data_IF_690460087914
#
_entry.id   IF_690460087914
#
_cell.length_a   1.000
_cell.length_b   1.000
_cell.length_c   1.000
_cell.angle_alpha   90.00
_cell.angle_beta   90.00
_cell.angle_gamma   90.00
#
_symmetry.space_group_name_H-M   'P 1'
#
loop_
_entity.id
_entity.type
_entity.pdbx_description
1 polymer ?
#
# COMPACT_ATOMS: atom_id res chain seq x y z
N UNK A 1 -29.00 4.82 -7.55
CA UNK A 1 -29.90 4.09 -8.70
C UNK A 1 -28.98 4.54 -10.20
N UNK A 2 -28.22 5.98 -10.13
CA UNK A 2 -27.83 6.08 -11.73
C UNK A 2 -26.91 5.13 -11.71
N UNK A 3 -26.15 4.53 -10.76
CA UNK A 3 -25.04 3.49 -11.00
C UNK A 3 -25.46 2.36 -11.55
N UNK A 4 -26.69 1.72 -11.18
CA UNK A 4 -27.60 0.13 -11.75
C UNK A 4 -28.84 0.79 -12.41
N UNK A 5 -28.85 1.66 -13.41
CA UNK A 5 -29.46 2.12 -14.40
C UNK A 5 -31.21 1.94 -13.44
N UNK A 6 -31.65 2.17 -12.39
CA UNK A 6 -32.85 1.89 -11.79
C UNK A 6 -32.86 2.82 -11.37
N UNK A 7 -34.74 3.22 -11.54
CA UNK A 7 -35.37 4.45 -10.25
C UNK A 7 -34.80 4.45 -9.20
N UNK A 8 -34.97 5.92 -8.33
CA UNK A 8 -34.44 6.01 -6.98
C UNK A 8 -35.78 5.08 -6.31
N UNK A 9 -37.52 4.81 -6.67
CA UNK A 9 -38.17 4.00 -6.27
C UNK A 9 -37.99 2.35 -6.28
N UNK A 10 -37.55 2.24 -7.65
CA UNK A 10 -37.07 0.50 -7.75
C UNK A 10 -35.94 0.34 -7.23
N UNK A 11 -35.27 1.29 -6.62
CA UNK A 11 -34.03 1.00 -5.39
C UNK A 11 -34.50 1.20 -4.23
N UNK A 12 -35.16 1.93 -3.70
CA UNK A 12 -35.81 1.77 -1.84
C UNK A 12 -36.77 0.33 -2.15
N UNK A 13 -37.67 0.21 -2.96
CA UNK A 13 -38.03 -1.39 -2.80
C UNK A 13 -37.33 -2.84 -3.07
N UNK A 14 -36.17 -2.85 -3.69
CA UNK A 14 -35.36 -3.69 -3.69
C UNK A 14 -34.68 -3.62 -2.17
N UNK A 15 -34.29 -2.96 -1.54
CA UNK A 15 -33.52 -2.39 -0.46
C UNK A 15 -34.67 -2.43 1.01
N UNK A 16 -35.97 -2.39 0.34
CA UNK A 16 -36.82 -2.74 1.40
C UNK A 16 -36.82 -4.25 1.47
N UNK A 17 -36.85 -5.22 0.70
CA UNK A 17 -37.29 -6.30 0.16
C UNK A 17 -35.98 -7.42 0.90
N UNK A 18 -34.70 -6.27 0.69
CA UNK A 18 -33.64 -7.26 1.43
C UNK A 18 -33.59 -6.80 3.15
N UNK A 19 -33.71 -5.90 3.29
CA UNK A 19 -34.66 -5.46 5.06
C UNK A 19 -35.00 -6.85 5.12
N UNK A 20 -35.98 -6.64 4.66
CA UNK A 20 -37.07 -8.43 5.68
C UNK A 20 -36.57 -9.79 5.31
N UNK A 21 -35.79 -9.64 3.94
CA UNK A 21 -34.74 -10.91 3.82
C UNK A 21 -33.92 -10.99 4.63
N UNK A 22 -33.13 -10.40 5.26
CA UNK A 22 -32.02 -10.38 5.89
C UNK A 22 -32.68 -9.89 7.76
N UNK A 23 -33.71 -9.89 7.45
CA UNK A 23 -33.92 -9.08 9.17
C UNK A 23 -33.54 -8.03 9.51
N UNK A 24 -32.89 -7.14 9.23
CA UNK A 24 -31.80 -6.32 9.45
C UNK A 24 -32.41 -4.61 8.67
N UNK A 25 -32.01 -3.45 9.20
CA UNK A 25 -32.01 -2.53 8.54
C UNK A 25 -31.29 -1.88 7.37
N UNK A 26 -30.32 -2.72 7.30
CA UNK A 26 -28.92 -2.70 6.62
C UNK A 26 -28.16 -1.74 6.29
N UNK A 27 -28.98 -0.34 6.68
CA UNK A 27 -29.03 1.15 6.64
C UNK A 27 -29.45 2.10 7.35
N UNK A 28 -28.38 2.98 7.92
CA UNK A 28 -28.90 3.72 9.10
C UNK A 28 -28.58 5.02 9.06
N UNK A 29 -28.83 6.20 9.18
CA UNK A 29 -28.80 7.43 8.64
C UNK A 29 -28.08 7.82 9.50
N UNK A 30 -26.85 8.23 9.36
CA UNK A 30 -25.63 8.80 10.24
C UNK A 30 -25.22 10.22 9.42
N UNK A 31 -25.42 11.08 10.26
CA UNK A 31 -25.70 13.31 9.64
C UNK A 31 -26.13 13.36 8.54
N UNK A 32 -25.97 13.85 7.58
CA UNK A 32 -26.26 13.90 6.43
C UNK A 32 -26.28 12.44 5.22
N UNK A 33 -25.49 11.69 5.88
CA UNK A 33 -25.50 10.49 4.98
C UNK A 33 -26.43 9.11 5.30
N UNK A 34 -25.55 7.98 5.07
CA UNK A 34 -26.02 6.74 4.88
C UNK A 34 -24.87 5.97 5.85
N UNK A 35 -24.92 4.94 6.41
CA UNK A 35 -23.88 4.01 6.81
C UNK A 35 -24.66 2.72 6.90
N UNK A 36 -23.37 1.71 6.32
CA UNK A 36 -24.33 -0.05 6.39
C UNK A 36 -24.50 -0.30 7.92
N UNK A 37 -25.15 -1.25 8.26
CA UNK A 37 -24.72 -2.13 9.80
C UNK A 37 -23.76 -2.78 9.94
N UNK A 38 -24.11 -3.74 11.04
CA UNK A 38 -22.85 -4.37 10.97
C UNK A 38 -23.06 -5.84 10.26
N UNK A 39 -24.63 -5.98 10.08
CA UNK A 39 -25.05 -6.77 9.59
C UNK A 39 -24.83 -6.34 7.82
N UNK A 40 -25.18 -5.37 7.30
CA UNK A 40 -24.87 -5.36 5.64
C UNK A 40 -23.55 -5.67 5.65
N UNK A 41 -22.32 -5.22 6.58
CA UNK A 41 -21.54 -5.26 6.07
C UNK A 41 -20.61 -6.69 6.70
N UNK A 42 -21.39 -7.49 6.96
CA UNK A 42 -21.12 -8.87 7.23
C UNK A 42 -21.69 -9.39 5.49
N UNK A 43 -22.79 -8.98 5.55
CA UNK A 43 -23.29 -9.99 4.06
C UNK A 43 -22.68 -9.13 2.80
N UNK A 44 -21.71 -8.10 2.88
CA UNK A 44 -21.40 -7.28 1.65
C UNK A 44 -20.20 -8.28 0.80
N UNK A 45 -19.19 -9.17 1.61
CA UNK A 45 -18.18 -9.87 1.02
C UNK A 45 -18.76 -10.96 0.62
N UNK A 46 -19.98 -11.91 0.69
CA UNK A 46 -20.38 -13.59 0.45
C UNK A 46 -21.26 -12.71 -0.77
N UNK A 47 -22.11 -11.95 -0.10
CA UNK A 47 -22.82 -11.85 -1.81
C UNK A 47 -22.37 -11.14 -2.73
N UNK A 48 -21.32 -10.73 -2.68
CA UNK A 48 -20.57 -10.29 -4.02
C UNK A 48 -19.64 -11.04 -4.44
N UNK A 49 -18.95 -12.43 -3.32
CA UNK A 49 -18.82 -13.61 -4.00
C UNK A 49 -19.51 -14.29 -5.19
N UNK A 50 -20.51 -15.10 -4.76
CA UNK A 50 -21.97 -15.24 -4.80
C UNK A 50 -22.07 -14.43 -6.31
N UNK A 51 -22.39 -13.24 -6.53
CA UNK A 51 -22.71 -12.45 -7.95
C UNK A 51 -21.09 -12.23 -8.66
N UNK A 52 -20.22 -12.66 -8.11
CA UNK A 52 -19.02 -12.51 -9.00
C UNK A 52 -18.56 -14.00 -9.74
N UNK A 53 -18.98 -15.11 -8.85
CA UNK A 53 -19.34 -16.81 -9.51
C UNK A 53 -20.24 -16.44 -10.57
N UNK A 54 -21.00 -15.94 -10.31
CA UNK A 54 -22.61 -15.81 -11.38
C UNK A 54 -21.98 -15.00 -12.91
N UNK A 55 -21.11 -14.01 -12.67
CA UNK A 55 -20.57 -13.77 -13.56
C UNK A 55 -19.71 -14.11 -14.36
N UNK A 56 -18.63 -14.69 -13.90
CA UNK A 56 -17.79 -15.44 -13.98
C UNK A 56 -18.33 -17.14 -15.35
N UNK A 57 -19.72 -17.60 -14.51
CA UNK A 57 -20.41 -18.32 -15.75
C UNK A 57 -20.82 -17.50 -17.03
N UNK A 58 -21.25 -16.47 -16.95
CA UNK A 58 -21.53 -15.34 -18.19
C UNK A 58 -21.22 -15.94 -19.78
N UNK A 59 -21.31 -15.85 -20.73
CA UNK A 59 -20.62 -16.59 -21.84
C UNK A 59 -19.90 -15.10 -22.72
N UNK A 60 -20.26 -13.72 -21.64
CA UNK A 60 -19.24 -12.75 -21.97
C UNK A 60 -18.16 -12.30 -20.76
N UNK A 61 -18.04 -13.52 -19.98
CA UNK A 61 -17.55 -13.04 -18.62
C UNK A 61 -15.83 -13.05 -19.20
N UNK A 62 -15.31 -13.04 -20.26
CA UNK A 62 -14.11 -12.85 -20.89
C UNK A 62 -13.31 -11.50 -20.33
N UNK A 63 -12.15 -11.32 -19.30
CA UNK A 63 -12.18 -10.23 -19.48
C UNK A 63 -10.99 -9.95 -20.66
N UNK A 64 -11.36 -8.64 -21.15
CA UNK A 64 -10.31 -8.32 -22.83
C UNK A 64 -9.65 -6.25 -21.94
N UNK A 65 -8.43 -7.15 -21.68
CA UNK A 65 -7.71 -5.52 -21.09
C UNK A 65 -7.73 -4.52 -22.24
N UNK A 66 -7.39 -4.63 -23.45
CA UNK A 66 -7.86 -3.58 -24.51
C UNK A 66 -9.24 -2.67 -24.84
N UNK A 67 -9.83 -3.50 -24.23
CA UNK A 67 -11.10 -2.79 -24.39
C UNK A 67 -12.17 -2.66 -23.09
N UNK A 68 -11.65 -2.91 -21.47
CA UNK A 68 -12.00 -2.85 -20.60
C UNK A 68 -11.71 -1.56 -20.27
N UNK A 69 -12.73 -0.82 -19.06
CA UNK A 69 -12.98 0.52 -18.53
C UNK A 69 -13.17 0.75 -17.22
N UNK A 70 -12.48 -0.89 -16.48
CA UNK A 70 -12.42 -0.64 -14.91
C UNK A 70 -11.58 0.05 -14.37
N UNK A 71 -12.19 0.36 -13.04
CA UNK A 71 -11.83 1.06 -12.43
C UNK A 71 -10.84 -0.12 -10.99
N UNK A 72 -9.21 -0.13 -11.22
CA UNK A 72 -8.16 -0.46 -10.15
C UNK A 72 -8.18 0.44 -9.29
N UNK A 73 -8.37 0.17 -7.77
CA UNK A 73 -7.73 1.06 -6.76
C UNK A 73 -7.13 0.71 -5.95
N UNK A 74 -5.30 1.13 -5.98
CA UNK A 74 -4.31 0.21 -5.36
C UNK A 74 -4.00 1.45 -4.07
N UNK A 75 -3.72 1.16 -3.27
CA UNK A 75 -2.71 1.42 -2.25
C UNK A 75 -1.52 1.04 -2.08
N UNK A 76 -0.76 1.90 -1.78
CA UNK A 76 0.74 1.76 -2.06
C UNK A 76 1.22 2.39 -0.82
N UNK A 77 2.02 2.12 0.06
CA UNK A 77 2.77 2.69 0.80
C UNK A 77 3.95 3.69 0.57
N UNK A 78 3.91 4.57 1.17
CA UNK A 78 5.21 5.89 0.33
C UNK A 78 6.45 5.20 1.57
N UNK A 79 7.67 4.77 0.92
CA UNK A 79 8.02 5.29 -0.61
C UNK A 79 7.77 4.60 -1.50
N UNK A 80 7.80 3.20 -1.19
CA UNK A 80 7.33 2.25 -2.66
C UNK A 80 6.25 3.29 -3.92
N UNK A 81 5.47 3.87 -3.34
CA UNK A 81 4.56 4.23 -4.54
C UNK A 81 5.70 5.18 -5.31
N UNK A 82 6.71 5.78 -5.35
CA UNK A 82 7.93 6.35 -5.88
C UNK A 82 8.49 5.36 -6.85
N UNK A 83 8.73 4.26 -6.36
CA UNK A 83 9.16 2.81 -6.96
C UNK A 83 8.32 2.71 -8.07
N UNK A 84 6.95 2.22 -7.74
CA UNK A 84 5.96 1.64 -8.57
C UNK A 84 5.48 2.08 -9.72
N UNK A 85 4.61 3.01 -8.91
CA UNK A 85 3.43 3.75 -9.55
C UNK A 85 3.94 4.29 -11.11
N UNK A 86 5.16 4.90 -11.10
CA UNK A 86 5.75 5.22 -12.82
C UNK A 86 5.14 4.13 -13.50
N UNK A 87 6.10 3.29 -13.45
CA UNK A 87 6.11 1.90 -14.27
C UNK A 87 4.82 1.30 -14.10
N UNK A 88 4.26 0.78 -12.85
CA UNK A 88 2.69 0.50 -13.19
C UNK A 88 1.75 1.52 -13.74
N UNK A 89 1.41 2.62 -14.07
CA UNK A 89 0.69 3.44 -14.87
C UNK A 89 1.26 3.32 -16.21
N UNK A 90 2.77 3.50 -16.89
CA UNK A 90 3.15 3.62 -17.98
C UNK A 90 2.90 2.12 -18.46
N UNK A 91 3.00 1.14 -17.79
CA UNK A 91 2.93 -0.75 -18.56
C UNK A 91 1.49 -0.60 -18.52
N UNK A 92 0.58 -0.72 -17.84
CA UNK A 92 -0.68 -0.60 -17.62
C UNK A 92 -1.60 0.32 -19.16
N UNK A 93 -1.08 1.87 -19.13
CA UNK A 93 -1.32 2.28 -20.39
C UNK A 93 -0.96 1.54 -21.53
N UNK A 94 0.07 1.04 -21.99
CA UNK A 94 0.30 0.70 -22.48
C UNK A 94 -0.61 -1.03 -23.20
N UNK A 95 -0.78 -1.52 -22.11
CA UNK A 95 -1.70 -3.11 -22.42
C UNK A 95 -3.23 -2.93 -22.18
N UNK A 96 -3.28 -1.78 -21.74
CA UNK A 96 -4.71 -1.67 -21.67
C UNK A 96 -5.25 -0.19 -21.16
N UNK A 97 -5.53 0.59 -22.38
CA UNK A 97 -5.10 1.77 -22.19
C UNK A 97 -6.49 2.86 -21.63
N UNK A 98 -7.59 1.87 -21.71
CA UNK A 98 -8.82 2.58 -21.21
C UNK A 98 -9.07 2.12 -20.07
N UNK A 99 -7.95 1.03 -19.36
CA UNK A 99 -8.03 0.85 -17.66
C UNK A 99 -7.92 2.29 -16.78
N UNK A 100 -8.62 2.27 -15.86
CA UNK A 100 -8.05 3.42 -14.52
C UNK A 100 -7.43 2.98 -13.52
N UNK A 101 -6.52 3.86 -13.14
CA UNK A 101 -5.58 3.05 -12.49
C UNK A 101 -6.33 4.27 -11.19
N UNK A 102 -6.95 4.62 -9.80
CA UNK A 102 -6.54 5.45 -8.80
C UNK A 102 -5.65 5.05 -8.25
N UNK A 103 -4.59 5.62 -7.73
CA UNK A 103 -3.58 4.90 -6.43
C UNK A 103 -4.14 5.89 -5.02
N UNK A 104 -3.90 5.24 -4.14
CA UNK A 104 -3.69 5.90 -2.44
C UNK A 104 -2.42 5.96 -1.85
N UNK A 105 -1.79 6.90 -1.51
CA UNK A 105 -0.91 6.65 -0.76
C UNK A 105 -0.95 7.33 0.80
N UNK A 106 -1.81 7.57 1.30
CA UNK A 106 -2.43 7.78 2.47
C UNK A 106 -3.35 6.45 3.01
N UNK A 107 -2.75 5.79 3.95
CA UNK A 107 -3.19 4.90 4.66
C UNK A 107 -3.59 5.42 6.12
N UNK A 108 -5.06 4.89 6.32
CA UNK A 108 -5.49 4.74 7.50
C UNK A 108 -5.64 3.54 8.05
N UNK A 109 -5.57 3.28 9.42
CA UNK A 109 -5.44 2.03 10.14
C UNK A 109 -6.81 0.96 9.62
N UNK A 110 -8.06 1.47 8.16
CA UNK A 110 -8.80 0.52 7.79
C UNK A 110 -8.84 -0.55 6.40
N UNK A 111 -6.93 -0.27 6.20
CA UNK A 111 -6.27 -1.06 4.95
C UNK A 111 -7.46 -2.65 4.32
N UNK A 112 -7.45 -3.45 5.94
CA UNK A 112 -8.13 -4.85 5.78
C UNK A 112 -9.60 -4.71 5.68
N UNK A 113 -10.36 -3.61 6.31
CA UNK A 113 -11.73 -3.43 5.88
C UNK A 113 -11.60 -2.70 4.22
N UNK A 114 -11.19 -1.85 3.81
CA UNK A 114 -11.35 -1.35 2.97
C UNK A 114 -11.01 -2.23 1.70
N UNK A 115 -9.88 -3.32 2.09
CA UNK A 115 -9.60 -4.73 1.15
C UNK A 115 -11.42 -5.38 0.70
N UNK A 116 -11.88 -5.72 2.35
CA UNK A 116 -12.63 -6.46 2.26
C UNK A 116 -14.06 -5.67 1.30
N UNK A 117 -14.19 -4.75 1.66
CA UNK A 117 -15.51 -3.56 1.19
C UNK A 117 -14.84 -3.20 -0.73
N UNK A 118 -13.62 -4.04 -0.83
CA UNK A 118 -13.50 -3.40 -2.36
C UNK A 118 -13.34 -1.96 -2.66
N UNK A 119 -12.90 -1.29 -1.68
CA UNK A 119 -12.89 0.44 -1.56
C UNK A 119 -11.47 -0.12 -1.73
N UNK A 120 -10.39 -0.46 -1.86
CA UNK A 120 -9.18 -0.71 -2.61
C UNK A 120 -8.78 -2.49 -3.11
N UNK A 121 -8.86 -2.81 -4.03
CA UNK A 121 -8.51 -3.78 -4.61
C UNK A 121 -6.99 -4.57 -4.30
N UNK A 122 -6.20 -3.68 -4.45
CA UNK A 122 -4.53 -4.31 -4.11
C UNK A 122 -3.96 -3.47 -2.72
N UNK A 123 -2.54 -3.98 -2.28
CA UNK A 123 -2.20 -2.93 -1.22
C UNK A 123 -0.81 -3.34 -1.86
N UNK A 124 0.45 -2.43 -1.79
CA UNK A 124 1.47 -2.57 -1.74
C UNK A 124 2.26 -2.12 -0.55
N UNK A 125 2.72 -2.92 0.48
CA UNK A 125 3.08 -2.58 1.84
C UNK A 125 4.18 -3.52 2.00
N UNK A 126 5.56 -3.15 2.89
CA UNK A 126 6.03 -4.02 3.71
C UNK A 126 5.29 -4.87 5.17
N UNK A 127 3.82 -4.05 4.76
CA UNK A 127 3.38 -5.54 6.01
C UNK A 127 2.66 -6.73 5.13
N UNK A 128 2.83 -7.55 5.73
CA UNK A 128 2.05 -8.87 5.32
C UNK A 128 0.54 -9.02 5.95
N UNK A 129 -0.18 -8.49 5.16
CA UNK A 129 -1.76 -8.53 5.35
C UNK A 129 -2.35 -10.15 5.11
N UNK A 130 -1.38 -11.12 5.09
CA UNK A 130 -1.95 -12.41 4.80
C UNK A 130 -2.85 -13.38 6.04
N UNK A 131 -3.40 -13.66 6.52
CA UNK A 131 -4.52 -14.25 7.11
C UNK A 131 -6.03 -14.64 6.85
N UNK A 132 -6.88 -14.76 7.58
CA UNK A 132 -8.05 -15.36 7.11
C UNK A 132 -8.87 -13.68 6.14
N UNK A 133 -9.57 -14.64 5.29
CA UNK A 133 -9.66 -13.59 3.98
C UNK A 133 -8.49 -12.73 3.13
N UNK A 134 -7.32 -13.28 3.85
CA UNK A 134 -6.75 -12.10 2.65
C UNK A 134 -5.03 -12.90 2.27
N UNK A 135 -4.75 -12.78 0.85
CA UNK A 135 -3.90 -13.53 0.17
C UNK A 135 -2.64 -12.02 0.07
N UNK A 136 -1.47 -12.87 0.44
CA UNK A 136 -0.39 -12.11 0.06
C UNK A 136 0.85 -12.85 -0.47
N UNK A 137 1.61 -11.92 -1.28
CA UNK A 137 2.59 -12.67 -2.21
C UNK A 137 3.97 -11.33 -2.08
N UNK A 138 4.77 -12.26 -1.61
CA UNK A 138 5.83 -11.36 -1.47
C UNK A 138 6.63 -10.96 -3.15
N UNK A 139 6.79 -9.76 -3.56
CA UNK A 139 6.61 -8.69 -4.27
C UNK A 139 8.45 -8.48 -4.64
N UNK A 140 9.58 -8.01 -3.64
CA UNK A 140 10.36 -7.08 -3.68
C UNK A 140 10.98 -7.23 -2.47
N UNK A 141 12.34 -7.11 -2.12
CA UNK A 141 13.22 -7.00 -0.87
C UNK A 141 13.93 -5.94 -1.07
N UNK A 142 13.93 -5.04 -0.02
CA UNK A 142 15.00 -3.90 0.53
C UNK A 142 15.58 -4.15 1.38
N UNK A 143 16.93 -3.31 1.84
CA UNK A 143 17.61 -3.30 2.97
C UNK A 143 17.30 -2.12 3.55
N UNK A 144 17.17 -1.91 5.07
CA UNK A 144 17.26 -1.03 6.15
C UNK A 144 18.71 -0.44 5.99
N UNK A 145 19.35 1.06 5.49
CA UNK A 145 20.93 1.57 5.72
C UNK A 145 20.95 2.90 7.24
N UNK A 146 21.53 3.00 7.54
CA UNK A 146 21.88 4.33 8.19
C UNK A 146 22.09 5.78 7.30
N UNK A 147 21.84 6.29 7.15
CA UNK A 147 21.92 7.43 6.38
C UNK A 147 22.50 8.80 7.21
N UNK A 148 23.30 9.29 6.82
CA UNK A 148 23.93 10.77 7.22
C UNK A 148 24.51 11.66 5.64
N UNK A 149 24.82 13.15 6.20
CA UNK A 149 25.46 13.92 5.54
C UNK A 149 26.50 13.52 5.14
N UNK A 150 27.16 13.95 3.52
CA UNK A 150 28.32 13.17 3.19
C UNK A 150 29.04 13.87 3.96
N UNK A 151 29.27 15.16 4.21
CA UNK A 151 30.04 16.09 5.10
C UNK A 151 29.85 15.85 6.57
N UNK A 152 29.51 14.82 6.88
CA UNK A 152 29.47 14.74 8.18
C UNK A 152 30.27 14.24 9.27
N UNK A 153 30.62 15.30 10.26
CA UNK A 153 32.03 15.74 10.96
C UNK A 153 32.50 14.17 11.35
N UNK A 154 31.96 13.47 11.99
CA UNK A 154 32.29 12.24 13.50
C UNK A 154 32.01 10.70 11.97
N UNK A 155 31.33 10.61 11.39
CA UNK A 155 31.04 9.45 10.82
C UNK A 155 32.12 9.22 9.65
N UNK A 156 32.75 8.42 9.43
CA UNK A 156 33.19 7.92 8.29
C UNK A 156 32.51 7.02 7.09
N UNK A 157 32.76 5.72 6.28
CA UNK A 157 32.06 4.83 5.68
C UNK A 157 31.53 3.47 6.07
N UNK A 158 31.68 3.74 7.56
CA UNK A 158 31.32 2.81 8.83
C UNK A 158 30.48 3.21 9.89
N UNK A 159 29.51 2.44 10.43
CA UNK A 159 28.81 2.70 11.34
C UNK A 159 28.71 1.48 12.74
N UNK A 160 29.30 2.01 13.74
CA UNK A 160 29.21 1.41 15.02
C UNK A 160 27.68 1.12 15.26
N UNK A 161 27.46 -0.06 15.97
CA UNK A 161 26.13 -0.27 17.22
C UNK A 161 26.11 1.30 17.64
N UNK A 162 27.51 1.48 18.69
CA UNK A 162 27.69 2.27 20.00
C UNK A 162 27.52 3.74 19.27
N UNK A 163 28.34 3.77 17.93
CA UNK A 163 27.98 5.30 17.19
C UNK A 163 26.72 5.62 16.70
N UNK A 164 26.14 4.47 16.36
CA UNK A 164 24.70 4.58 15.90
C UNK A 164 23.89 5.18 17.07
N UNK A 165 24.00 4.71 18.28
CA UNK A 165 23.13 4.96 19.47
C UNK A 165 23.51 6.50 19.92
N UNK A 166 24.52 6.32 20.15
CA UNK A 166 25.29 8.23 20.68
C UNK A 166 24.62 9.42 19.42
N UNK A 167 24.66 8.91 17.80
CA UNK A 167 24.29 10.39 17.24
C UNK A 167 22.67 9.97 17.36
N UNK A 168 22.55 11.72 17.26
CA UNK A 168 21.54 12.75 16.99
C UNK A 168 20.41 11.83 15.81
N UNK A 169 19.19 11.62 15.83
CA UNK A 169 18.47 10.80 14.79
C UNK A 169 17.24 11.93 14.37
N UNK A 170 17.06 11.79 13.02
CA UNK A 170 16.10 12.44 12.56
C UNK A 170 14.88 11.38 12.21
N UNK A 171 13.65 11.29 13.07
CA UNK A 171 12.57 10.47 12.40
C UNK A 171 11.47 11.00 11.90
N UNK A 172 10.62 9.72 11.03
CA UNK A 172 9.53 9.80 10.41
C UNK A 172 8.35 10.12 12.44
N UNK A 173 7.83 10.75 11.44
CA UNK A 173 6.61 10.94 12.82
C UNK A 173 5.69 10.50 12.71
N UNK A 174 4.75 9.83 13.83
CA UNK A 174 3.83 8.24 14.06
C UNK A 174 2.62 8.23 12.74
N UNK A 175 3.03 8.73 11.96
CA UNK A 175 1.35 9.02 10.77
C UNK A 175 1.76 8.34 9.54
N UNK A 176 3.05 7.61 9.04
CA UNK A 176 3.10 6.81 8.13
C UNK A 176 2.83 5.10 8.13
N UNK A 177 2.55 4.37 7.25
CA UNK A 177 2.46 2.55 7.24
C UNK A 177 4.16 2.43 7.34
N UNK A 178 4.86 3.10 6.89
CA UNK A 178 6.49 2.36 6.96
C UNK A 178 6.83 2.42 8.09
N UNK A 179 5.85 3.07 9.45
CA UNK A 179 6.32 3.62 10.66
C UNK A 179 6.47 2.08 11.75
N UNK A 180 6.22 0.68 10.97
CA UNK A 180 6.27 -0.50 11.87
C UNK A 180 7.75 -1.20 11.61
N UNK A 181 8.19 -0.90 10.41
CA UNK A 181 9.96 -1.46 10.33
C UNK A 181 10.89 -0.35 10.68
N UNK A 182 10.79 1.23 10.63
CA UNK A 182 11.43 1.99 11.32
C UNK A 182 11.51 1.99 12.57
N UNK A 183 9.93 2.05 13.05
CA UNK A 183 10.03 1.90 14.58
C UNK A 183 10.58 0.61 15.68
N UNK A 184 10.70 -0.24 15.06
CA UNK A 184 10.73 -1.53 14.95
C UNK A 184 12.78 -1.27 15.45
N UNK A 185 12.92 -0.42 14.45
CA UNK A 185 14.12 -0.71 14.45
C UNK A 185 14.84 0.40 15.71
N UNK A 186 14.01 1.51 15.68
CA UNK A 186 14.58 2.41 16.52
C UNK A 186 13.84 2.45 18.23
N UNK A 187 12.73 1.30 18.19
CA UNK A 187 12.92 0.75 19.61
C UNK A 187 14.21 -0.36 20.28
N UNK A 188 14.73 -0.96 19.03
CA UNK A 188 15.62 -1.73 19.27
C UNK A 188 17.02 -0.78 20.16
N UNK A 189 16.82 0.53 18.98
CA UNK A 189 18.16 1.04 19.63
C UNK A 189 17.68 2.41 20.68
N UNK A 190 16.72 2.33 21.28
CA UNK A 190 16.47 3.26 22.30
C UNK A 190 16.95 4.27 22.10
N UNK A 191 16.91 5.19 21.27
CA UNK A 191 17.07 6.60 20.64
C UNK A 191 16.06 7.56 20.10
N UNK A 192 16.31 8.48 21.24
CA UNK A 192 15.24 9.75 21.17
C UNK A 192 15.64 10.44 19.97
N UNK A 193 14.63 10.91 19.22
CA UNK A 193 14.86 12.10 18.36
C UNK A 193 14.90 13.16 18.39
N UNK A 194 15.94 13.99 17.83
CA UNK A 194 16.25 15.04 17.48
C UNK A 194 15.53 16.08 16.43
N UNK A 195 14.87 15.69 15.50
CA UNK A 195 13.90 16.00 14.48
C UNK A 195 12.80 14.84 14.37
N UNK A 196 11.72 14.75 13.89
CA UNK A 196 10.15 14.43 13.75
C UNK A 196 9.42 14.65 12.35
N UNK A 197 9.85 14.72 11.06
CA UNK A 197 9.49 14.33 9.76
C UNK A 197 8.16 14.51 9.88
N UNK A 198 7.48 14.51 8.31
CA UNK A 198 6.06 14.02 8.05
C UNK A 198 6.42 13.08 6.84
N UNK A 199 7.07 12.88 6.40
CA UNK A 199 8.13 12.20 5.36
C UNK A 199 9.07 11.87 4.87
N UNK A 200 9.63 10.92 4.64
CA UNK A 200 11.02 10.49 4.57
C UNK A 200 11.87 11.10 3.76
N UNK A 201 11.15 11.66 2.85
CA UNK A 201 12.40 12.55 2.24
C UNK A 201 12.88 13.83 2.59
N UNK A 202 11.78 14.56 3.66
CA UNK A 202 11.78 15.66 3.98
C UNK A 202 12.40 15.24 5.12
N UNK A 203 13.08 14.03 5.63
CA UNK A 203 13.87 13.57 6.27
C UNK A 203 15.39 13.48 6.17
N UNK A 204 15.02 13.21 4.89
CA UNK A 204 16.98 12.74 4.22
C UNK A 204 17.30 14.14 4.23
N UNK A 205 16.28 14.96 3.61
CA UNK A 205 16.90 16.18 2.68
C UNK A 205 17.09 16.89 4.44
N UNK A 206 16.85 16.86 5.35
CA UNK A 206 17.32 17.26 6.88
C UNK A 206 18.45 17.05 7.27
N UNK A 207 18.94 15.48 7.23
CA UNK A 207 19.49 14.89 7.24
C UNK A 207 21.12 14.98 6.42
N UNK A 208 20.68 15.64 4.91
CA UNK A 208 21.63 15.94 3.93
C UNK A 208 22.35 17.04 4.65
N UNK A 209 21.41 18.36 4.87
CA UNK A 209 21.84 19.61 5.71
C UNK A 209 22.12 19.69 6.99
N UNK A 210 22.69 18.87 7.97
CA UNK A 210 22.92 18.70 9.51
C UNK A 210 23.55 17.37 9.85
N UNK A 211 23.81 17.49 10.69
CA UNK A 211 24.92 16.15 11.57
C UNK A 211 23.89 15.37 12.10
N UNK A 212 22.35 15.28 11.79
CA UNK A 212 21.84 14.07 12.63
C UNK A 212 21.97 12.92 11.16
N UNK A 213 21.46 11.75 11.74
CA UNK A 213 21.15 10.51 10.94
C UNK A 213 19.98 9.95 10.98
N UNK A 214 19.66 9.49 9.84
CA UNK A 214 18.39 8.45 9.91
C UNK A 214 18.86 6.98 9.31
N UNK A 215 17.65 6.36 9.47
CA UNK A 215 17.25 4.90 8.96
C UNK A 215 16.47 5.04 7.67
N UNK A 216 16.88 4.21 6.92
CA UNK A 216 16.35 4.38 5.88
C UNK A 216 15.91 3.40 4.61
N UNK A 217 14.81 2.82 4.25
CA UNK A 217 15.15 1.86 3.14
C UNK A 217 16.78 2.35 1.99
N UNK A 218 17.11 1.42 1.84
CA UNK A 218 18.18 1.32 0.71
C UNK A 218 18.51 2.33 -0.87
N UNK A 219 17.39 1.65 -1.68
CA UNK A 219 16.25 1.83 -2.66
C UNK A 219 15.75 3.37 -2.35
N UNK A 220 15.24 4.27 -1.70
CA UNK A 220 14.82 5.26 -1.80
C UNK A 220 16.03 6.11 -1.82
N UNK A 221 17.24 5.95 -0.99
CA UNK A 221 18.77 6.75 -0.67
C UNK A 221 19.73 6.79 -2.00
N UNK A 222 19.31 5.79 -2.46
CA UNK A 222 20.21 5.51 -4.16
C UNK A 222 18.99 6.00 -5.11
N UNK A 223 18.02 6.71 -4.76
CA UNK A 223 17.39 7.03 -6.21
C UNK A 223 17.19 8.65 -5.95
N UNK A 224 16.93 9.08 -4.81
CA UNK A 224 16.92 10.48 -4.13
C UNK A 224 18.01 11.64 -5.33
N UNK A 225 17.17 12.51 -5.67
CA UNK A 225 18.01 13.36 -6.53
C UNK A 225 19.23 13.99 -5.91
N UNK A 226 19.29 14.37 -4.45
CA UNK A 226 20.56 14.84 -4.22
C UNK A 226 21.35 13.71 -3.18
N UNK A 227 21.39 12.53 -3.75
CA UNK A 227 22.10 11.30 -3.55
C UNK A 227 23.41 11.87 -2.95
N UNK A 228 24.53 12.74 -3.85
CA UNK A 228 25.72 13.06 -3.41
C UNK A 228 26.02 13.95 -2.07
N UNK A 229 24.70 14.55 -1.56
CA UNK A 229 24.89 15.26 -0.62
C UNK A 229 24.59 14.00 0.80
N UNK A 230 24.26 13.01 0.41
CA UNK A 230 24.08 12.18 1.25
C UNK A 230 25.25 10.56 1.45
N UNK A 231 26.10 9.79 2.52
CA UNK A 231 26.34 8.95 2.64
C UNK A 231 25.74 7.84 3.28
N UNK A 232 25.80 6.36 2.76
CA UNK A 232 25.27 5.02 3.24
C UNK A 232 26.19 4.68 3.68
N UNK A 233 25.49 4.21 4.97
CA UNK A 233 25.92 3.56 5.82
C UNK A 233 25.66 2.33 6.20
N UNK A 234 26.25 1.15 6.29
CA UNK A 234 25.71 -0.43 6.58
C UNK A 234 25.46 -1.00 7.89
N UNK A 235 23.65 -0.94 7.99
CA UNK A 235 23.03 -0.73 9.49
C UNK A 235 23.74 -2.29 10.22
N UNK A 236 24.43 -1.77 11.29
CA UNK A 236 25.04 -2.12 12.02
C UNK A 236 24.27 -4.14 12.85
N UNK A 237 23.34 -3.72 12.76
CA UNK A 237 21.40 -4.79 13.18
C UNK A 237 21.49 -5.84 12.46
N UNK A 238 21.28 -7.14 12.48
CA UNK A 238 20.87 -8.43 12.15
C UNK A 238 19.81 -8.12 10.93
N UNK A 239 18.75 -7.65 11.84
CA UNK A 239 17.51 -7.16 11.22
C UNK A 239 17.27 -6.28 9.92
N UNK A 240 18.03 -6.33 9.12
CA UNK A 240 17.86 -4.88 8.13
C UNK A 240 17.20 -5.02 6.75
N UNK A 241 16.72 -6.51 6.60
CA UNK A 241 16.03 -6.95 4.87
C UNK A 241 14.19 -6.42 5.48
N UNK A 242 13.84 -5.84 4.58
CA UNK A 242 12.99 -5.61 4.05
C UNK A 242 11.75 -6.08 3.28
N UNK A 243 10.90 -6.86 3.33
CA UNK A 243 10.10 -7.89 2.60
C UNK A 243 8.59 -6.75 1.92
N UNK A 244 8.46 -6.43 0.77
CA UNK A 244 7.52 -5.82 0.44
C UNK A 244 6.24 -7.02 -0.07
N UNK A 245 4.94 -6.29 0.33
CA UNK A 245 4.54 -7.56 -0.11
C UNK A 245 3.43 -6.80 -1.09
N UNK A 246 2.09 -7.85 -1.85
CA UNK A 246 1.51 -7.63 -2.60
C UNK A 246 0.16 -7.96 -1.96
N UNK A 247 -0.81 -7.36 -1.64
CA UNK A 247 -1.80 -8.21 -0.92
C UNK A 247 -3.62 -8.13 -1.02
N UNK A 248 -4.72 -8.91 -1.36
CA UNK A 248 -5.33 -8.59 -1.76
C UNK A 248 -6.35 -9.36 -0.52
N UNK A 249 -7.98 -9.54 -0.95
CA UNK A 249 -9.16 -9.39 -0.20
C UNK A 249 -9.39 -11.26 -1.18
N UNK A 250 -9.34 -12.51 0.15
CA UNK A 250 -9.90 -13.98 -1.14
C UNK A 250 -11.05 -13.61 -2.21
N UNK A 251 -12.41 -12.44 -1.80
CA UNK A 251 -12.90 -12.83 -2.38
C UNK A 251 -13.26 -11.88 -4.13
N UNK A 252 -11.84 -11.84 -4.47
CA UNK A 252 -11.77 -11.35 -5.47
C UNK A 252 -10.60 -11.99 -6.38
N UNK A 253 -10.34 -13.80 -5.81
CA UNK A 253 -9.26 -14.55 -6.61
C UNK A 253 -10.20 -15.36 -7.50
N UNK A 254 -11.24 -15.29 -7.97
CA UNK A 254 -12.06 -15.26 -9.05
C UNK A 254 -12.38 -14.77 -9.92
N UNK A 255 -11.88 -13.43 -9.72
CA UNK A 255 -12.72 -12.19 -10.51
C UNK A 255 -11.35 -12.50 -11.73
N UNK A 256 -11.57 -12.42 -12.64
CA UNK A 256 -10.91 -12.80 -14.18
C UNK A 256 -10.07 -10.98 -14.40
N UNK A 257 -10.46 -10.03 -14.29
CA UNK A 257 -10.16 -8.54 -14.44
C UNK A 257 -8.90 -8.44 -13.26
N UNK A 258 -9.48 -8.92 -11.93
CA UNK A 258 -8.61 -8.76 -11.15
C UNK A 258 -7.27 -9.53 -10.87
N UNK A 259 -7.80 -11.21 -11.41
CA UNK A 259 -6.05 -11.93 -11.87
C UNK A 259 -5.41 -11.30 -12.82
N UNK A 260 -5.93 -10.60 -14.13
CA UNK A 260 -5.07 -10.39 -14.63
C UNK A 260 -4.51 -9.20 -14.20
N UNK A 261 -4.77 -8.06 -13.31
CA UNK A 261 -4.21 -6.73 -12.90
C UNK A 261 -3.32 -7.80 -11.90
N UNK A 262 -3.06 -8.07 -11.09
CA UNK A 262 -2.15 -9.04 -9.97
C UNK A 262 -1.08 -9.78 -10.58
N UNK A 263 -1.49 -10.07 -12.14
CA UNK A 263 -0.60 -10.59 -12.83
C UNK A 263 0.35 -9.89 -13.42
N UNK A 264 -0.19 -8.73 -14.06
CA UNK A 264 0.33 -7.44 -14.44
C UNK A 264 1.25 -6.73 -13.18
N UNK A 265 0.91 -6.30 -11.92
CA UNK A 265 1.56 -5.86 -10.73
C UNK A 265 2.89 -6.95 -10.29
N UNK A 266 2.61 -8.19 -10.09
CA UNK A 266 3.48 -8.96 -9.86
C UNK A 266 4.97 -8.96 -10.87
N UNK A 267 4.51 -9.03 -12.10
CA UNK A 267 5.81 -8.93 -13.25
C UNK A 267 6.43 -7.62 -12.76
N UNK A 268 5.55 -6.63 -13.03
CA UNK A 268 5.93 -5.23 -13.05
C UNK A 268 7.04 -4.99 -11.72
N UNK A 269 6.56 -5.50 -10.78
CA UNK A 269 7.48 -5.44 -9.37
C UNK A 269 8.34 -5.96 -9.48
N UNK A 270 8.81 -7.24 -10.27
CA UNK A 270 9.64 -8.12 -10.23
C UNK A 270 10.25 -7.80 -11.02
N UNK A 271 9.94 -7.35 -12.33
CA UNK A 271 11.18 -6.37 -13.39
C UNK A 271 11.99 -5.32 -12.41
N UNK A 272 11.41 -4.24 -11.87
CA UNK A 272 11.73 -3.39 -11.26
C UNK A 272 12.96 -3.73 -10.41
N UNK A 273 12.83 -4.94 -9.50
CA UNK A 273 13.74 -5.42 -8.67
C UNK A 273 15.01 -5.95 -9.44
N UNK A 274 14.56 -6.76 -10.21
CA UNK A 274 15.83 -7.52 -11.26
C UNK A 274 16.54 -6.73 -11.69
N UNK A 275 16.28 -5.49 -12.02
CA UNK A 275 16.77 -4.06 -12.84
C UNK A 275 18.04 -3.68 -11.95
N UNK A 276 17.64 -3.29 -10.66
CA UNK A 276 18.78 -2.78 -9.47
C UNK A 276 19.51 -3.89 -9.34
N UNK A 277 20.01 -5.14 -9.61
CA UNK A 277 21.03 -6.11 -8.87
C UNK A 277 22.07 -5.59 -9.90
#
# INVERSE_FOLDING_TARGET
AYNLSMSQPALSNAVARLKVMFNDELFMRHGRGIQPTQRARQLFGPVRQALQLVRNELPSSMFLPMTSSRLFKLAICSPSDVRFAPKILTKIAQVAPDIQIHMDADFNNDLSEKMRYQEVDFVIDYTNFGGQGYSSTEIFNDELVVVASSAHPRLGYSITDQQLRSEKHAKLSKTDCLLSYTEQAYKELDCEAAYNGTSLSNVLYVVSQSELITVAPRWLVENMPDRNQLKILDFPLEKNVLKGFLSWHESSEKDKGHIWMRDQLMMICGEIVSTIR
#
